data_IF_469910280687
#
_entry.id   IF_469910280687
#
_cell.length_a   1.000
_cell.length_b   1.000
_cell.length_c   1.000
_cell.angle_alpha   90.00
_cell.angle_beta   90.00
_cell.angle_gamma   90.00
#
_symmetry.space_group_name_H-M   'P 1'
#
loop_
_entity.id
_entity.type
_entity.pdbx_description
1 polymer ?
#
# COMPACT_ATOMS: atom_id res chain seq x y z
N UNK A 1 -14.49 5.38 -0.31
CA UNK A 1 -15.36 5.95 0.91
C UNK A 1 -15.43 5.58 2.21
N UNK A 2 -15.64 4.45 2.33
CA UNK A 2 -15.73 3.85 3.87
C UNK A 2 -14.08 3.71 4.71
N UNK A 3 -13.19 3.13 3.72
CA UNK A 3 -11.72 3.45 4.08
C UNK A 3 -11.14 4.84 4.34
N UNK A 4 -11.47 5.59 3.49
CA UNK A 4 -11.24 7.31 3.62
C UNK A 4 -11.79 7.72 4.84
N UNK A 5 -13.44 7.51 5.05
CA UNK A 5 -13.72 7.59 6.24
C UNK A 5 -13.26 7.25 7.58
N UNK A 6 -12.79 6.33 7.62
CA UNK A 6 -11.83 5.40 8.32
C UNK A 6 -10.27 6.69 9.06
N UNK A 7 -10.06 6.25 7.85
CA UNK A 7 -8.20 6.76 7.57
C UNK A 7 -8.58 8.81 8.19
N UNK A 8 -9.51 9.14 7.85
CA UNK A 8 -9.60 10.52 8.71
C UNK A 8 -10.20 10.27 10.26
N UNK A 9 -11.29 9.76 10.75
CA UNK A 9 -11.65 9.65 11.85
C UNK A 9 -10.37 8.42 12.94
N UNK A 10 -9.41 8.06 12.56
CA UNK A 10 -8.77 7.56 13.03
C UNK A 10 -7.43 8.36 13.47
N UNK A 11 -7.38 9.06 12.63
CA UNK A 11 -5.99 10.39 12.49
C UNK A 11 -4.83 9.28 11.73
N UNK A 12 -4.88 7.95 11.53
CA UNK A 12 -3.92 7.49 10.82
C UNK A 12 -4.51 6.72 9.78
N UNK A 13 -3.28 6.54 8.46
CA UNK A 13 -3.92 5.80 7.87
C UNK A 13 -4.05 6.55 6.22
N UNK A 14 -4.04 6.47 5.16
CA UNK A 14 -4.48 6.61 3.78
C UNK A 14 -5.35 6.04 3.28
N UNK A 15 -5.92 6.71 2.44
CA UNK A 15 -6.95 5.79 1.38
C UNK A 15 -6.59 6.30 0.18
N UNK A 16 -6.29 5.43 -1.03
CA UNK A 16 -6.17 5.36 -2.44
C UNK A 16 -7.37 5.53 -3.31
N UNK A 17 -7.77 5.31 -4.32
CA UNK A 17 -8.54 5.42 -5.39
C UNK A 17 -8.12 4.20 -6.18
N UNK A 18 -7.19 3.91 -6.35
CA UNK A 18 -6.43 3.28 -7.39
C UNK A 18 -5.02 2.64 -6.78
N UNK A 19 -4.74 1.05 -7.44
CA UNK A 19 -3.52 1.27 -6.90
C UNK A 19 -2.40 1.31 -6.95
N UNK A 20 -2.35 2.35 -8.67
CA UNK A 20 -1.05 3.22 -8.92
C UNK A 20 -0.45 3.71 -7.88
N UNK A 21 -1.19 4.64 -7.29
CA UNK A 21 -1.22 5.86 -6.37
C UNK A 21 -0.90 5.45 -5.00
N UNK A 22 -1.36 4.08 -4.87
CA UNK A 22 -0.97 3.29 -3.69
C UNK A 22 0.50 2.61 -3.49
N UNK A 23 0.65 2.35 -4.73
CA UNK A 23 2.48 1.88 -4.86
C UNK A 23 2.66 2.85 -5.09
N UNK A 24 3.23 4.05 -5.51
CA UNK A 24 3.91 5.31 -5.48
C UNK A 24 4.21 6.04 -4.07
N UNK A 25 3.29 5.91 -3.51
CA UNK A 25 3.13 5.62 -1.95
C UNK A 25 3.98 4.91 -0.89
N UNK A 26 3.68 3.80 -1.14
CA UNK A 26 4.40 3.44 -0.60
C UNK A 26 6.16 2.98 -1.05
N UNK A 27 6.46 3.44 -2.17
CA UNK A 27 7.70 3.27 -2.43
C UNK A 27 8.11 4.40 -1.90
N UNK A 28 7.67 5.84 -1.72
CA UNK A 28 8.00 7.13 -0.88
C UNK A 28 8.57 6.14 0.62
N UNK A 29 7.45 5.76 0.75
CA UNK A 29 7.73 5.44 2.30
C UNK A 29 8.95 4.24 2.17
N UNK A 30 9.18 3.86 1.76
CA UNK A 30 10.29 2.86 1.76
C UNK A 30 11.68 3.39 1.96
N UNK A 31 11.57 4.59 0.88
CA UNK A 31 12.62 5.23 0.36
C UNK A 31 13.03 6.04 2.29
N UNK A 32 11.96 6.49 2.86
CA UNK A 32 12.27 7.37 3.95
C UNK A 32 12.47 6.44 5.09
N UNK A 33 12.15 5.25 4.95
CA UNK A 33 12.45 3.84 6.14
C UNK A 33 13.05 2.96 5.26
N UNK A 34 14.28 2.40 5.34
CA UNK A 34 14.66 1.45 5.02
C UNK A 34 14.14 0.22 5.27
N UNK A 35 13.97 0.36 6.90
CA UNK A 35 13.98 -1.13 7.01
C UNK A 35 12.17 -1.47 7.90
N UNK A 36 11.61 -1.38 7.05
CA UNK A 36 9.77 -1.54 7.24
C UNK A 36 9.85 -2.80 6.87
N UNK A 37 8.52 -3.57 7.89
CA UNK A 37 7.40 -4.39 7.18
C UNK A 37 5.92 -4.14 6.61
N UNK A 38 5.69 -4.86 5.82
CA UNK A 38 4.22 -4.60 4.76
C UNK A 38 3.67 -5.58 4.58
N UNK A 39 2.31 -5.90 5.35
CA UNK A 39 1.37 -6.46 5.15
C UNK A 39 0.41 -6.32 4.30
N UNK A 40 0.44 -6.97 2.81
CA UNK A 40 -0.79 -6.95 2.15
C UNK A 40 -1.73 -7.91 2.12
N UNK A 41 -3.24 -7.44 1.99
CA UNK A 41 -4.35 -8.28 2.59
C UNK A 41 -5.11 -7.16 1.90
N UNK A 42 -6.06 -8.18 0.93
CA UNK A 42 -7.09 -8.03 0.19
C UNK A 42 -8.48 -9.07 -0.07
N UNK A 43 -9.03 -9.30 -0.28
CA UNK A 43 -10.03 -10.17 -1.13
C UNK A 43 -9.64 -10.59 -2.08
N UNK A 44 -9.65 -12.16 -2.66
CA UNK A 44 -9.22 -12.58 -4.18
C UNK A 44 -9.17 -11.76 -5.39
N UNK A 45 -10.82 -11.19 -5.50
CA UNK A 45 -11.36 -10.21 -6.40
C UNK A 45 -10.57 -9.10 -6.46
N UNK A 46 -9.77 -8.45 -5.18
CA UNK A 46 -8.98 -7.43 -5.67
C UNK A 46 -7.53 -7.67 -5.91
N UNK A 47 -7.09 -8.55 -6.44
CA UNK A 47 -5.89 -8.64 -6.91
C UNK A 47 -4.86 -7.92 -6.59
N UNK A 48 -4.84 -8.08 -4.90
CA UNK A 48 -3.81 -7.88 -4.31
C UNK A 48 -2.22 -7.87 -4.21
N UNK A 49 -1.98 -9.10 -4.96
CA UNK A 49 -0.84 -9.40 -5.57
C UNK A 49 -0.13 -8.77 -6.49
N UNK A 50 -0.39 -7.77 -6.94
CA UNK A 50 -0.47 -6.80 -7.85
C UNK A 50 0.28 -5.67 -7.22
N UNK A 51 0.20 -5.10 -6.06
CA UNK A 51 1.08 -4.46 -5.34
C UNK A 51 2.15 -5.02 -4.77
N UNK A 52 2.19 -6.37 -3.98
CA UNK A 52 3.27 -7.38 -3.96
C UNK A 52 3.90 -7.76 -5.17
N UNK A 53 3.86 -7.68 -6.34
CA UNK A 53 4.68 -7.68 -7.61
C UNK A 53 5.63 -6.59 -7.74
N UNK A 54 4.49 -5.51 -7.76
CA UNK A 54 5.07 -3.75 -7.83
C UNK A 54 5.60 -3.32 -6.78
N UNK A 55 6.01 -4.20 -5.68
CA UNK A 55 7.09 -3.65 -4.45
C UNK A 55 8.26 -4.62 -4.52
N UNK A 56 7.80 -5.73 -5.51
CA UNK A 56 9.26 -6.86 -5.62
C UNK A 56 9.87 -7.04 -6.22
N UNK A 57 9.99 -5.95 -7.68
CA UNK A 57 10.70 -5.75 -8.70
C UNK A 57 11.52 -5.05 -8.11
N UNK A 58 11.71 -4.19 -7.08
CA UNK A 58 12.59 -3.04 -6.76
C UNK A 58 13.42 -4.12 -5.64
N UNK A 59 12.77 -5.16 -4.89
CA UNK A 59 13.87 -5.47 -4.13
C UNK A 59 13.48 -7.02 -4.14
N UNK A 60 15.46 -7.63 -4.35
CA UNK A 60 15.61 -8.91 -4.86
C UNK A 60 15.31 -9.52 -3.60
N UNK A 61 14.19 -10.85 -3.53
CA UNK A 61 14.07 -11.60 -2.39
C UNK A 61 15.17 -12.85 -3.20
#
# INVERSE_FOLDING_TARGET
>A
KLSQAISHASGVGEHFADKAALIARLHALLQEQPMMTILVKGSRSAAMEDVVHALQEKGSC
#
